data_IF_719186535436
#
_entry.id   IF_719186535436
#
_cell.length_a   1.000
_cell.length_b   1.000
_cell.length_c   1.000
_cell.angle_alpha   90.00
_cell.angle_beta   90.00
_cell.angle_gamma   90.00
#
_symmetry.space_group_name_H-M   'P 1'
#
loop_
_entity.id
_entity.type
_entity.pdbx_description
1 polymer ?
#
# COMPACT_ATOMS: atom_id res chain seq x y z
N UNK A 1 14.12 21.64 22.67
CA UNK A 1 13.01 22.53 22.11
C UNK A 1 11.58 21.44 22.25
N UNK A 2 10.46 21.90 22.85
CA UNK A 2 9.24 21.14 22.44
C UNK A 2 8.90 20.90 21.27
N UNK A 3 8.55 19.80 20.94
CA UNK A 3 8.44 19.33 19.03
C UNK A 3 6.70 19.91 19.22
N UNK A 4 6.53 21.30 17.83
CA UNK A 4 5.45 20.77 17.60
C UNK A 4 4.15 19.94 17.81
N UNK A 5 3.43 19.86 18.29
CA UNK A 5 2.02 18.75 18.07
C UNK A 5 1.76 18.57 16.20
N UNK A 6 2.33 17.43 16.23
CA UNK A 6 1.65 17.14 14.60
C UNK A 6 0.38 17.41 14.32
N UNK A 7 0.00 17.94 13.22
CA UNK A 7 -2.19 18.36 13.20
C UNK A 7 -2.18 16.60 13.34
N UNK A 8 -3.28 16.32 13.72
CA UNK A 8 -3.97 15.35 13.64
C UNK A 8 -4.64 15.33 12.04
N UNK A 9 -4.51 13.78 11.20
CA UNK A 9 -4.97 13.35 10.56
C UNK A 9 -6.70 13.47 10.12
N UNK A 10 -7.38 14.68 8.90
CA UNK A 10 -8.80 14.39 8.73
C UNK A 10 -8.79 13.73 7.73
N UNK A 11 -10.42 13.05 7.70
CA UNK A 11 -10.95 12.69 6.19
C UNK A 11 -10.46 13.05 4.73
N UNK A 12 -10.33 14.71 4.56
CA UNK A 12 -10.34 15.43 3.52
C UNK A 12 -9.04 15.26 3.25
N UNK A 13 -7.99 15.39 4.36
CA UNK A 13 -6.39 14.69 3.39
C UNK A 13 -5.87 13.80 3.06
N UNK A 14 -7.24 12.73 2.92
CA UNK A 14 -6.66 11.27 2.57
C UNK A 14 -7.45 11.37 1.09
N UNK A 15 -6.53 11.43 0.05
CA UNK A 15 -7.01 11.42 -1.15
C UNK A 15 -6.81 10.08 -1.79
N UNK A 16 -7.16 9.78 -3.39
CA UNK A 16 -6.43 8.50 -4.40
C UNK A 16 -6.99 6.94 -3.38
N UNK A 17 -8.08 6.90 -2.74
CA UNK A 17 -9.17 6.42 -2.27
C UNK A 17 -9.68 5.44 -3.40
N UNK A 18 -10.08 5.72 -4.51
CA UNK A 18 -10.73 5.55 -5.33
C UNK A 18 -10.16 4.08 -5.99
N UNK A 19 -8.95 4.25 -6.46
CA UNK A 19 -7.88 3.28 -6.97
C UNK A 19 -7.67 1.83 -6.10
N UNK A 20 -7.76 2.23 -4.92
CA UNK A 20 -7.61 1.38 -3.33
C UNK A 20 -8.63 0.21 -3.76
N UNK A 21 -9.98 -0.09 -4.45
CA UNK A 21 -10.83 -0.88 -4.62
C UNK A 21 -10.09 -1.84 -5.84
N UNK A 22 -9.17 -1.60 -6.84
CA UNK A 22 -9.11 -2.33 -8.19
C UNK A 22 -7.49 -2.61 -7.34
N UNK A 23 -6.75 -2.22 -6.32
CA UNK A 23 -5.42 -2.70 -6.06
C UNK A 23 -5.49 -4.14 -4.88
N UNK A 24 -7.12 -3.91 -4.27
CA UNK A 24 -7.52 -4.66 -2.97
C UNK A 24 -7.45 -5.83 -3.69
N UNK A 25 -8.20 -6.43 -5.06
CA UNK A 25 -8.57 -7.35 -5.57
C UNK A 25 -7.23 -8.16 -5.81
N UNK A 26 -6.09 -7.14 -6.58
CA UNK A 26 -4.63 -7.42 -7.03
C UNK A 26 -3.92 -8.47 -5.55
N UNK A 27 -3.85 -7.20 -4.41
CA UNK A 27 -3.51 -7.61 -3.47
C UNK A 27 -3.93 -8.98 -2.68
N UNK A 28 -5.62 -9.30 -2.99
CA UNK A 28 -5.85 -10.56 -2.09
C UNK A 28 -5.28 -11.31 -2.12
N UNK A 29 -4.85 -11.65 -3.51
CA UNK A 29 -3.33 -13.00 -3.46
C UNK A 29 -2.16 -13.22 -2.50
N UNK A 30 -2.02 -11.92 -2.13
CA UNK A 30 -1.16 -11.85 -0.60
C UNK A 30 -1.84 -12.05 0.79
N UNK A 31 -3.16 -12.20 0.58
CA UNK A 31 -3.70 -12.51 1.96
C UNK A 31 -3.46 -13.21 2.43
N UNK A 32 -3.05 -14.75 2.23
CA UNK A 32 -2.65 -15.84 2.62
C UNK A 32 -1.20 -16.23 2.95
N UNK A 33 -0.37 -14.74 2.46
CA UNK A 33 1.11 -15.23 2.32
C UNK A 33 1.73 -14.76 3.71
N UNK A 34 2.30 -15.51 4.40
CA UNK A 34 3.11 -15.68 5.45
C UNK A 34 1.96 -15.71 6.91
N UNK A 35 1.25 -16.28 6.82
CA UNK A 35 -0.07 -17.23 7.60
C UNK A 35 0.21 -18.44 8.20
N UNK A 36 1.63 -19.46 6.89
CA UNK A 36 1.71 -20.90 7.38
C UNK A 36 2.83 -20.57 9.11
N UNK A 37 3.32 -19.02 9.44
CA UNK A 37 4.47 -18.65 10.25
C UNK A 37 3.54 -18.13 11.11
N UNK A 38 2.17 -17.77 11.38
CA UNK A 38 1.72 -17.80 12.64
C UNK A 38 0.64 -18.82 13.04
N UNK A 39 1.53 -19.69 13.88
CA UNK A 39 0.92 -20.61 14.53
C UNK A 39 0.05 -20.17 15.42
N UNK A 40 0.19 -19.19 16.00
CA UNK A 40 -1.16 -18.75 17.25
C UNK A 40 -1.90 -18.52 16.40
N UNK A 41 -2.77 -17.81 15.67
CA UNK A 41 -3.53 -17.56 14.91
C UNK A 41 -3.80 -15.70 15.66
N UNK A 42 -2.95 -15.06 16.04
CA UNK A 42 -2.88 -13.87 16.44
C UNK A 42 -2.94 -12.72 15.82
N UNK A 43 -1.93 -13.01 13.96
CA UNK A 43 -2.17 -11.94 13.45
C UNK A 43 -3.23 -11.09 13.47
N UNK A 44 -3.44 -9.52 13.74
CA UNK A 44 -4.62 -9.05 13.68
C UNK A 44 -3.97 -8.24 12.03
N UNK A 45 -3.10 -8.18 11.33
CA UNK A 45 -2.61 -7.88 10.22
C UNK A 45 -2.31 -8.80 8.99
N UNK A 46 -3.02 -8.82 7.68
CA UNK A 46 -2.38 -9.56 6.68
C UNK A 46 -1.23 -8.77 5.74
N UNK A 47 -1.04 -9.97 5.05
CA UNK A 47 0.26 -8.49 4.28
C UNK A 47 -0.45 -8.03 3.09
N UNK A 48 -1.25 -8.14 2.22
CA UNK A 48 -2.53 -7.94 1.27
C UNK A 48 -2.55 -6.56 2.41
N UNK A 49 -2.99 -6.30 3.43
CA UNK A 49 -3.56 -5.17 4.07
C UNK A 49 -2.80 -3.95 4.53
N UNK A 50 -1.08 -4.80 4.61
CA UNK A 50 -0.05 -3.93 5.48
C UNK A 50 0.41 -3.44 3.78
N UNK A 51 0.44 -4.26 2.92
CA UNK A 51 0.90 -3.56 1.79
C UNK A 51 -0.22 -2.38 1.17
N UNK A 52 -1.85 -2.27 1.21
CA UNK A 52 -2.74 -1.40 0.93
C UNK A 52 -2.67 0.04 2.06
N UNK A 53 -1.82 -0.22 3.62
CA UNK A 53 -1.17 1.08 4.31
C UNK A 53 0.07 1.56 3.80
N UNK A 54 0.83 0.57 3.01
CA UNK A 54 1.90 1.19 2.36
C UNK A 54 1.71 1.67 1.25
N UNK A 55 0.81 1.49 0.99
CA UNK A 55 0.51 2.57 -0.27
C UNK A 55 -0.40 3.32 -0.27
N UNK A 56 -1.43 3.76 1.19
CA UNK A 56 -1.78 5.16 1.32
C UNK A 56 -1.19 5.94 2.13
N UNK A 57 0.16 5.59 2.83
CA UNK A 57 1.33 5.88 2.75
C UNK A 57 1.86 6.79 2.24
N UNK A 58 2.19 6.21 0.46
CA UNK A 58 3.33 6.52 -0.16
C UNK A 58 2.06 7.84 -1.23
N UNK A 59 0.60 7.52 -1.29
CA UNK A 59 0.20 8.66 -2.55
C UNK A 59 -0.75 9.97 -0.93
N UNK A 60 -0.32 9.76 0.24
CA UNK A 60 -0.49 10.60 1.00
C UNK A 60 0.57 10.88 1.50
N UNK A 61 1.45 12.22 1.07
CA UNK A 61 2.51 12.48 1.75
C UNK A 61 2.16 13.29 3.14
N UNK A 62 1.04 14.01 3.49
CA UNK A 62 0.52 14.12 4.88
C UNK A 62 0.83 12.51 5.76
N UNK A 63 1.20 11.83 5.58
CA UNK A 63 1.00 10.64 6.63
C UNK A 63 2.55 10.20 6.64
N UNK A 64 3.58 11.10 7.24
CA UNK A 64 4.82 10.76 7.56
C UNK A 64 5.64 9.90 8.51
N UNK A 65 4.76 9.26 9.20
CA UNK A 65 5.39 8.07 10.09
C UNK A 65 4.17 7.28 10.41
N UNK A 66 4.51 6.04 11.21
CA UNK A 66 3.46 4.81 11.35
C UNK A 66 2.66 5.14 12.38
N UNK A 67 2.78 6.50 13.27
CA UNK A 67 1.60 6.67 14.51
C UNK A 67 0.88 7.87 13.32
N UNK A 68 0.80 7.98 12.10
CA UNK A 68 0.36 8.73 11.23
C UNK A 68 -0.87 8.01 10.47
N UNK A 69 -0.06 6.73 10.10
CA UNK A 69 -0.44 5.45 9.49
C UNK A 69 -1.66 4.88 9.97
N UNK A 70 -1.32 4.77 11.16
CA UNK A 70 -2.24 4.26 12.57
C UNK A 70 -3.42 5.21 12.61
N UNK A 71 -3.25 6.46 12.76
CA UNK A 71 -4.42 7.56 12.80
C UNK A 71 -5.11 7.19 11.53
N UNK A 72 -4.53 7.53 10.40
CA UNK A 72 -5.13 7.51 9.10
C UNK A 72 -6.17 6.21 9.00
N UNK A 73 -5.61 4.63 9.83
CA UNK A 73 -6.44 3.40 9.73
C UNK A 73 -7.72 4.09 10.50
N UNK A 74 -7.78 4.79 11.64
CA UNK A 74 -9.00 4.58 12.26
C UNK A 74 -10.10 5.74 11.84
N UNK A 75 -9.58 6.60 10.92
CA UNK A 75 -10.75 6.77 9.74
C UNK A 75 -11.72 6.29 8.88
N UNK A 76 -12.84 6.71 9.15
CA UNK A 76 -14.03 5.51 8.81
C UNK A 76 -14.00 5.48 7.33
N UNK A 77 -13.83 6.76 6.56
CA UNK A 77 -13.51 6.52 5.17
C UNK A 77 -12.56 5.83 4.97
N UNK A 78 -11.31 5.80 5.23
CA UNK A 78 -10.20 4.47 5.21
C UNK A 78 -10.53 3.04 5.16
N UNK A 79 -11.13 2.79 6.17
CA UNK A 79 -11.66 1.58 6.90
C UNK A 79 -12.51 0.99 6.24
N UNK A 80 -13.40 1.85 5.51
CA UNK A 80 -14.50 1.44 4.29
C UNK A 80 -13.97 1.29 2.92
N UNK A 81 -13.25 1.95 2.39
CA UNK A 81 -12.54 1.94 0.99
C UNK A 81 -11.27 0.63 1.35
N UNK A 82 -10.65 0.35 2.33
CA UNK A 82 -9.84 -0.21 2.56
C UNK A 82 -10.03 -1.94 2.85
N UNK A 83 -11.52 -1.88 3.37
CA UNK A 83 -11.83 -3.13 3.88
C UNK A 83 -10.91 -3.87 5.35
N UNK A 84 -10.15 -2.65 5.69
CA UNK A 84 -9.13 -3.08 6.43
C UNK A 84 -9.72 -2.36 7.74
N UNK A 85 -9.59 -3.06 8.86
CA UNK A 85 -9.78 -2.72 10.23
C UNK A 85 -8.99 -1.47 11.00
N UNK A 86 -8.69 -0.73 12.13
CA UNK A 86 -7.95 0.01 12.60
C UNK A 86 -6.66 -1.22 12.91
N UNK A 87 -5.76 -0.48 12.36
CA UNK A 87 -4.72 -0.91 12.70
C UNK A 87 -3.62 -0.96 14.31
N UNK A 88 -3.53 -1.53 14.79
CA UNK A 88 -2.07 -0.82 16.02
C UNK A 88 -0.65 -0.53 15.36
N UNK A 89 -0.24 0.01 16.61
CA UNK A 89 1.55 0.44 15.88
C UNK A 89 1.93 -1.18 15.84
N UNK A 90 2.10 -1.67 17.57
CA UNK A 90 2.56 -3.29 17.35
C UNK A 90 2.24 -3.53 16.11
N UNK A 91 1.45 -3.85 15.74
CA UNK A 91 0.89 -4.90 14.60
C UNK A 91 1.64 -4.01 12.96
N UNK A 92 1.63 -2.37 12.81
CA UNK A 92 2.45 -2.32 11.73
C UNK A 92 3.76 -2.61 12.04
N UNK A 93 4.34 -2.78 12.97
CA UNK A 93 5.70 -2.85 13.39
C UNK A 93 6.19 -4.13 13.31
N UNK A 94 5.48 -5.06 13.89
CA UNK A 94 6.01 -6.54 13.62
C UNK A 94 5.61 -6.64 12.24
N UNK A 95 5.07 -6.08 11.33
CA UNK A 95 4.46 -6.59 9.99
C UNK A 95 6.05 -5.80 9.09
N UNK A 96 6.37 -4.78 9.67
CA UNK A 96 7.61 -4.34 8.67
C UNK A 96 8.48 -5.25 9.31
N UNK A 97 9.37 -5.61 10.19
CA UNK A 97 9.66 -7.04 10.21
C UNK A 97 9.89 -8.06 9.65
N UNK A 98 8.49 -8.60 8.78
CA UNK A 98 7.87 -9.73 8.97
C UNK A 98 7.87 -9.69 7.15
N UNK A 99 8.20 -8.57 6.76
CA UNK A 99 7.75 -8.19 5.34
C UNK A 99 8.63 -8.66 4.50
N UNK A 100 8.47 -9.57 3.53
CA UNK A 100 8.96 -10.48 2.07
C UNK A 100 8.90 -9.88 1.16
N UNK A 101 9.55 -8.36 0.63
CA UNK A 101 9.49 -7.41 -0.47
C UNK A 101 9.64 -8.58 -1.97
N UNK A 102 10.00 -9.39 -1.87
CA UNK A 102 9.99 -10.43 -2.98
C UNK A 102 8.90 -11.00 -3.31
N UNK A 103 8.19 -11.01 -2.80
CA UNK A 103 6.71 -11.49 -2.74
C UNK A 103 5.60 -10.67 -3.88
N UNK A 104 6.50 -9.23 -3.36
CA UNK A 104 5.35 -8.17 -4.19
C UNK A 104 5.70 -8.37 -5.78
N UNK A 105 6.76 -8.95 -6.04
CA UNK A 105 7.22 -9.25 -7.76
C UNK A 105 6.62 -9.79 -8.94
N UNK A 106 5.28 -10.47 -7.80
CA UNK A 106 4.78 -11.19 -9.16
C UNK A 106 3.66 -10.22 -9.26
N UNK A 107 3.50 -9.44 -8.19
CA UNK A 107 2.14 -8.91 -8.43
C UNK A 107 2.19 -7.32 -9.13
N UNK A 108 3.38 -7.02 -9.00
CA UNK A 108 4.08 -5.75 -9.61
C UNK A 108 4.05 -6.29 -11.17
N UNK A 109 4.27 -7.70 -11.52
CA UNK A 109 4.37 -7.86 -13.12
C UNK A 109 3.41 -8.32 -13.68
N UNK A 110 2.54 -8.96 -12.65
CA UNK A 110 0.71 -8.59 -12.95
C UNK A 110 0.02 -7.54 -13.62
N UNK A 111 0.21 -6.74 -12.23
CA UNK A 111 0.08 -5.38 -12.81
C UNK A 111 0.39 -4.35 -13.50
N UNK A 112 1.67 -4.84 -14.41
CA UNK A 112 2.65 -4.29 -15.42
C UNK A 112 1.66 -4.54 -16.52
N UNK A 113 1.74 -5.94 -16.96
CA UNK A 113 1.02 -7.09 -17.68
C UNK A 113 -0.57 -6.53 -18.01
N UNK A 114 -0.95 -5.97 -17.18
CA UNK A 114 -2.66 -5.52 -16.93
C UNK A 114 -2.65 -4.07 -17.97
N UNK A 115 -1.82 -3.41 -17.04
CA UNK A 115 -1.04 -2.46 -17.77
C UNK A 115 -0.62 -1.93 -19.19
N UNK A 116 0.00 -2.73 -19.53
CA UNK A 116 0.18 -3.14 -20.60
C UNK A 116 -0.69 -3.32 -22.12
N UNK A 117 -1.66 -4.24 -21.54
CA UNK A 117 -2.72 -4.99 -22.42
C UNK A 117 -3.77 -3.91 -22.26
N UNK A 118 -4.22 -2.99 -21.31
CA UNK A 118 -4.87 -1.88 -21.07
C UNK A 118 -4.41 -0.59 -22.08
N UNK A 119 -2.84 -1.23 -22.04
CA UNK A 119 -2.24 0.42 -23.11
C UNK A 119 -1.84 -0.06 -24.37
N UNK A 120 -1.84 -1.34 -24.87
CA UNK A 120 -2.26 -2.05 -26.25
C UNK A 120 -3.55 -1.58 -26.80
N UNK A 121 -4.60 -1.68 -26.00
CA UNK A 121 -5.90 -1.61 -26.43
C UNK A 121 -5.73 -0.01 -26.83
N UNK A 122 -4.98 1.23 -26.18
CA UNK A 122 -5.00 2.37 -26.76
C UNK A 122 -3.94 2.56 -27.52
N UNK A 123 -2.91 2.24 -27.79
CA UNK A 123 -2.00 2.15 -29.07
C UNK A 123 -2.44 1.96 -30.58
N UNK A 124 -3.72 1.58 -30.52
CA UNK A 124 -4.43 2.02 -32.01
C UNK A 124 -4.62 3.21 -32.31
N UNK A 125 -4.35 4.29 -31.25
CA UNK A 125 -4.19 6.01 -31.22
C UNK A 125 -3.87 6.59 -30.18
N UNK A 126 -2.02 6.23 -30.45
CA UNK A 126 -1.22 7.63 -30.76
C UNK A 126 0.61 7.00 -30.68
N UNK A 127 0.86 7.27 -31.75
CA UNK A 127 2.26 7.19 -32.08
C UNK A 127 3.15 8.01 -31.97
N UNK A 128 2.87 8.48 -30.43
CA UNK A 128 3.93 9.16 -29.73
C UNK A 128 3.89 9.54 -28.07
N UNK A 129 4.66 8.73 -27.08
CA UNK A 129 5.55 9.70 -26.31
C UNK A 129 6.42 8.22 -25.75
N UNK A 130 7.17 8.18 -26.31
CA UNK A 130 8.79 7.94 -26.10
C UNK A 130 9.11 8.56 -24.68
N UNK A 131 8.62 8.35 -23.40
CA UNK A 131 9.19 9.36 -21.84
C UNK A 131 8.90 8.80 -20.56
N UNK A 132 8.24 7.00 -20.51
CA UNK A 132 8.00 6.80 -19.57
C UNK A 132 9.42 6.40 -18.57
N UNK A 133 10.00 7.30 -17.60
CA UNK A 133 11.26 7.28 -17.58
C UNK A 133 10.99 6.38 -16.17
N UNK A 134 11.52 5.23 -16.42
CA UNK A 134 11.53 3.97 -15.55
C UNK A 134 11.91 5.02 -14.38
N UNK A 135 11.12 4.30 -12.82
CA UNK A 135 11.90 4.87 -11.33
C UNK A 135 12.76 4.60 -10.98
N UNK A 136 13.67 4.38 -11.45
CA UNK A 136 15.35 3.90 -10.71
C UNK A 136 15.06 4.00 -9.03
N UNK A 137 14.37 2.68 -8.98
CA UNK A 137 14.44 2.67 -7.39
C UNK A 137 15.72 1.77 -6.73
N UNK A 138 16.51 2.51 -6.57
CA UNK A 138 18.16 2.44 -6.09
C UNK A 138 17.98 1.31 -4.71
N UNK A 139 17.52 0.20 -4.81
CA UNK A 139 17.48 -0.15 -2.80
C UNK A 139 19.19 -0.30 -2.71
N UNK A 140 18.69 0.42 -1.51
CA UNK A 140 20.33 0.37 -1.20
C UNK A 140 20.38 -0.60 -0.14
N UNK A 141 21.58 -1.36 -0.60
CA UNK A 141 22.52 -2.43 0.34
C UNK A 141 22.88 -1.66 1.08
N UNK A 142 22.48 -2.87 2.22
CA UNK A 142 23.86 -3.15 3.37
C UNK A 142 23.66 -3.94 4.20
#
# INVERSE_FOLDING_TARGET
>A
MPRAKRAEIEEQDIIGLKYFRQLGKLLQELHEVGCERDRAGNRSLHMDQYCTMILLYLFNPIVTSLRGLQQASELKKVQKKLKCPRVSLDSLAESIAVFDSKRLKPIIAALGGCLALSLKSFHSCHDSLAQVKVIHFTVVET
#
